data_IF_257369022619
#
_entry.id   IF_257369022619
#
_cell.length_a   1.000
_cell.length_b   1.000
_cell.length_c   1.000
_cell.angle_alpha   90.00
_cell.angle_beta   90.00
_cell.angle_gamma   90.00
#
_symmetry.space_group_name_H-M   'P 1'
#
loop_
_entity.id
_entity.type
_entity.pdbx_description
1 polymer ?
#
# COMPACT_ATOMS: atom_id res chain seq x y z
N UNK A 1 8.06 -6.07 19.00
CA UNK A 1 8.04 -4.61 17.99
C UNK A 1 8.63 -5.01 16.63
N UNK A 2 8.16 -5.28 15.87
CA UNK A 2 8.50 -5.83 14.48
C UNK A 2 9.35 -4.16 14.04
N UNK A 3 10.19 -4.17 13.03
CA UNK A 3 10.81 -3.40 12.57
C UNK A 3 9.94 -3.22 11.22
N UNK A 4 9.37 -1.41 11.24
CA UNK A 4 9.32 -0.89 10.11
C UNK A 4 9.64 -1.16 8.80
N UNK A 5 8.87 -1.54 7.41
CA UNK A 5 9.29 -1.53 6.29
C UNK A 5 9.78 -0.15 5.99
N UNK A 6 10.87 0.17 6.24
CA UNK A 6 10.94 2.08 5.46
C UNK A 6 10.26 1.92 4.23
N UNK A 7 9.84 3.39 3.95
CA UNK A 7 9.90 3.80 2.23
C UNK A 7 10.64 3.85 1.72
N UNK A 8 10.78 3.23 0.18
CA UNK A 8 11.45 3.41 -0.62
C UNK A 8 11.55 4.62 -1.57
N UNK A 9 12.11 4.99 -1.70
CA UNK A 9 12.09 6.34 -2.57
C UNK A 9 13.12 6.24 -3.67
N UNK A 10 12.29 5.96 -5.18
CA UNK A 10 12.86 6.39 -6.40
C UNK A 10 13.93 8.02 -6.76
N UNK A 11 14.62 7.42 -7.40
CA UNK A 11 15.54 8.35 -8.22
C UNK A 11 14.61 9.30 -9.32
N UNK A 12 14.46 10.66 -9.57
CA UNK A 12 14.00 11.17 -11.22
C UNK A 12 14.71 10.70 -11.98
N UNK A 13 13.64 10.43 -13.12
CA UNK A 13 14.00 9.64 -14.44
C UNK A 13 14.19 7.94 -14.04
N UNK A 14 13.98 7.42 -13.08
CA UNK A 14 13.79 5.86 -12.77
C UNK A 14 12.53 5.85 -12.97
N UNK A 15 11.99 5.15 -14.36
CA UNK A 15 10.94 4.37 -14.67
C UNK A 15 10.77 3.29 -13.85
N UNK A 16 9.74 3.54 -13.62
CA UNK A 16 9.09 2.01 -12.69
C UNK A 16 8.92 0.99 -13.64
N UNK A 17 10.15 0.53 -14.69
CA UNK A 17 10.27 -0.42 -15.20
C UNK A 17 10.27 -1.77 -14.33
N UNK A 18 9.70 -2.83 -15.11
CA UNK A 18 9.31 -4.17 -14.70
C UNK A 18 10.30 -4.79 -13.67
N UNK A 19 12.07 -4.46 -13.58
CA UNK A 19 12.65 -4.66 -12.55
C UNK A 19 12.72 -4.22 -11.62
N UNK A 20 12.51 -2.74 -11.12
CA UNK A 20 12.68 -2.07 -9.89
C UNK A 20 11.10 -2.39 -9.19
N UNK A 21 9.95 -3.23 -9.89
CA UNK A 21 8.98 -3.42 -9.26
C UNK A 21 8.96 -4.55 -8.54
N UNK A 22 10.03 -5.62 -9.24
CA UNK A 22 10.29 -6.97 -8.73
C UNK A 22 11.57 -6.50 -7.43
N UNK A 23 12.23 -5.72 -7.52
CA UNK A 23 13.54 -5.65 -6.42
C UNK A 23 12.90 -4.85 -5.39
N UNK A 24 11.32 -4.13 -5.60
CA UNK A 24 11.20 -3.64 -4.10
C UNK A 24 10.17 -4.49 -3.45
N UNK A 25 9.36 -4.96 -4.62
CA UNK A 25 8.07 -6.18 -4.07
C UNK A 25 9.14 -7.30 -3.53
N UNK A 26 10.47 -7.65 -3.70
CA UNK A 26 11.77 -8.62 -2.93
C UNK A 26 12.07 -8.13 -1.80
N UNK A 27 12.22 -6.78 -1.53
CA UNK A 27 12.76 -6.06 -0.38
C UNK A 27 11.85 -6.32 0.84
N UNK A 28 10.87 -5.58 0.45
CA UNK A 28 8.99 -5.95 1.10
C UNK A 28 8.70 -7.34 1.33
N UNK A 29 8.99 -8.47 0.61
CA UNK A 29 8.71 -9.71 1.02
C UNK A 29 9.98 -10.18 2.27
N UNK A 30 11.28 -9.97 1.90
CA UNK A 30 12.42 -10.22 2.56
C UNK A 30 11.67 -9.69 4.22
N UNK A 31 11.35 -8.91 4.40
CA UNK A 31 10.70 -8.00 5.50
C UNK A 31 9.90 -8.66 6.03
N UNK A 32 8.78 -8.78 5.28
CA UNK A 32 7.70 -9.60 5.70
C UNK A 32 8.07 -11.13 6.14
N UNK A 33 8.32 -11.82 5.54
CA UNK A 33 8.87 -13.50 6.00
C UNK A 33 9.70 -13.30 7.30
N UNK A 34 9.92 -12.05 7.17
CA UNK A 34 11.53 -12.21 8.89
C UNK A 34 10.25 -11.33 9.82
N UNK A 35 9.28 -11.07 9.78
CA UNK A 35 8.29 -10.68 10.59
C UNK A 35 6.71 -11.39 10.84
N UNK A 36 6.22 -11.79 9.82
CA UNK A 36 5.25 -12.51 9.57
C UNK A 36 5.56 -14.27 9.25
N UNK A 37 6.43 -14.34 10.89
CA UNK A 37 6.82 -15.71 10.39
C UNK A 37 6.42 -17.31 10.29
N UNK A 38 5.07 -17.55 9.79
CA UNK A 38 3.62 -18.18 9.79
C UNK A 38 2.88 -18.57 8.02
N UNK A 39 3.49 -17.20 7.22
CA UNK A 39 2.37 -17.29 6.11
C UNK A 39 1.00 -16.75 6.59
N UNK A 40 0.54 -16.11 7.69
CA UNK A 40 -0.72 -16.02 8.11
C UNK A 40 -0.76 -14.46 7.58
N UNK A 41 -0.40 -14.05 5.96
CA UNK A 41 -1.06 -12.80 5.44
C UNK A 41 -0.95 -13.35 4.13
N UNK A 42 -1.80 -11.79 3.50
CA UNK A 42 -2.40 -12.23 1.81
C UNK A 42 -1.39 -10.86 1.49
N UNK A 43 -0.89 -11.15 0.47
CA UNK A 43 -0.15 -10.22 -0.25
C UNK A 43 -1.26 -9.52 -1.39
N UNK A 44 -1.16 -8.42 -1.02
CA UNK A 44 -2.63 -7.93 -2.14
C UNK A 44 -1.63 -6.15 -2.99
N UNK A 45 -2.00 -5.91 -3.80
CA UNK A 45 -1.84 -4.65 -4.74
C UNK A 45 -2.69 -4.29 -5.75
N UNK A 46 -2.42 -3.01 -6.10
CA UNK A 46 -3.57 -2.44 -7.44
C UNK A 46 -3.38 -2.83 -8.33
N UNK A 47 -4.20 -2.66 -9.62
CA UNK A 47 -4.14 -2.74 -11.02
C UNK A 47 -3.42 -2.03 -11.61
N UNK A 48 -2.09 -1.20 -11.36
CA UNK A 48 -0.79 -0.86 -11.82
C UNK A 48 -0.43 -1.17 -12.83
N UNK A 49 -0.23 -1.12 -14.20
CA UNK A 49 0.50 -1.96 -14.78
C UNK A 49 1.64 -2.57 -14.59
N UNK A 50 2.37 -2.17 -14.06
CA UNK A 50 3.60 -3.19 -13.22
C UNK A 50 3.43 -4.34 -12.45
N UNK A 51 2.60 -4.02 -11.56
CA UNK A 51 1.53 -5.03 -11.10
C UNK A 51 1.34 -6.42 -11.50
N UNK A 52 0.09 -5.56 -12.74
CA UNK A 52 -0.46 -6.34 -13.63
C UNK A 52 0.15 -7.40 -14.28
N UNK A 53 1.68 -7.09 -14.99
CA UNK A 53 2.33 -8.11 -15.42
C UNK A 53 2.54 -9.55 -15.19
N UNK A 54 3.15 -9.87 -16.35
CA UNK A 54 2.82 -11.75 -15.90
C UNK A 54 4.36 -11.67 -15.16
N UNK A 55 5.30 -11.45 -15.67
CA UNK A 55 6.13 -11.14 -14.37
C UNK A 55 6.38 -11.25 -13.26
N UNK A 56 5.76 -10.29 -12.49
CA UNK A 56 5.52 -9.64 -11.81
C UNK A 56 4.40 -10.48 -11.05
N UNK A 57 3.34 -11.00 -11.32
CA UNK A 57 2.32 -12.04 -11.12
C UNK A 57 2.66 -13.07 -10.21
N UNK A 58 3.84 -14.00 -11.70
CA UNK A 58 4.64 -15.03 -11.18
C UNK A 58 5.59 -14.71 -10.21
N UNK A 59 6.09 -13.71 -10.35
CA UNK A 59 6.49 -13.57 -8.90
C UNK A 59 6.14 -13.54 -7.38
N UNK A 60 5.15 -12.96 -7.34
CA UNK A 60 4.48 -12.46 -6.29
C UNK A 60 3.58 -14.34 -5.91
N UNK A 61 3.15 -14.87 -7.08
CA UNK A 61 2.72 -16.37 -6.42
C UNK A 61 3.52 -17.08 -6.21
N UNK A 62 5.17 -16.73 -6.97
CA UNK A 62 5.91 -18.09 -6.24
C UNK A 62 6.24 -18.07 -5.37
N UNK A 63 6.73 -16.52 -4.50
CA UNK A 63 7.43 -16.23 -3.45
C UNK A 63 6.42 -15.88 -2.35
N UNK A 64 5.37 -15.41 -2.51
CA UNK A 64 4.81 -14.92 -1.41
C UNK A 64 3.63 -15.95 -0.67
N UNK A 65 3.53 -15.85 0.39
CA UNK A 65 2.91 -16.79 1.28
C UNK A 65 1.17 -17.27 0.47
N UNK A 66 0.80 -16.04 0.88
CA UNK A 66 -0.37 -15.92 -0.13
C UNK A 66 -0.48 -14.95 -0.84
N UNK A 67 -1.48 -14.77 -2.07
CA UNK A 67 -1.28 -13.68 -2.86
C UNK A 67 -2.76 -13.39 -3.92
N UNK A 68 -3.23 -11.81 -3.64
CA UNK A 68 -4.35 -11.85 -4.67
C UNK A 68 -3.84 -11.40 -5.82
N UNK A 69 -4.16 -11.90 -6.78
CA UNK A 69 -3.48 -12.30 -8.64
C UNK A 69 -4.53 -10.78 -9.07
N UNK A 70 -4.20 -10.83 -10.35
CA UNK A 70 -4.27 -9.27 -10.86
C UNK A 70 -6.48 -9.20 -10.84
N UNK A 71 -6.89 -10.04 -10.88
CA UNK A 71 -7.87 -10.43 -11.31
C UNK A 71 -9.51 -10.22 -9.80
N UNK A 72 -8.61 -10.22 -8.63
CA UNK A 72 -9.15 -10.41 -7.54
C UNK A 72 -9.16 -8.60 -7.07
N UNK A 73 -8.66 -7.68 -7.20
CA UNK A 73 -8.73 -6.71 -7.24
C UNK A 73 -9.52 -5.97 -8.13
N UNK A 74 -10.61 -4.92 -7.99
CA UNK A 74 -11.33 -4.52 -8.39
C UNK A 74 -10.76 -3.37 -9.03
N UNK A 75 -10.99 -2.68 -10.36
CA UNK A 75 -10.25 -1.93 -11.38
C UNK A 75 -10.83 -0.29 -10.31
N UNK A 76 -9.82 0.48 -10.48
CA UNK A 76 -10.14 2.12 -10.46
C UNK A 76 -10.50 2.13 -8.80
N UNK A 77 -10.28 1.31 -7.85
CA UNK A 77 -10.81 1.32 -6.22
C UNK A 77 -9.63 1.67 -5.37
N UNK A 78 -9.23 2.78 -5.37
CA UNK A 78 -8.19 3.41 -4.11
C UNK A 78 -9.17 3.35 -2.92
N UNK A 79 -10.59 3.69 -3.04
CA UNK A 79 -11.51 3.68 -1.68
C UNK A 79 -11.12 2.28 -0.92
N UNK A 80 -10.85 1.06 -1.48
CA UNK A 80 -10.27 -0.10 -1.00
C UNK A 80 -8.94 -0.29 -0.33
N UNK A 81 -8.12 0.75 -1.16
CA UNK A 81 -6.43 0.73 -0.41
C UNK A 81 -5.97 1.00 0.99
N UNK A 82 -6.09 0.35 1.89
CA UNK A 82 -5.80 1.00 3.13
C UNK A 82 -4.45 2.08 2.75
N UNK A 83 -3.75 2.23 2.36
CA UNK A 83 -2.52 2.78 1.66
C UNK A 83 -3.17 4.02 1.25
N UNK A 84 -3.73 4.00 0.35
CA UNK A 84 -4.39 5.05 -0.48
C UNK A 84 -5.61 6.65 0.24
N UNK A 85 -6.61 5.70 0.81
CA UNK A 85 -7.73 6.17 2.07
C UNK A 85 -7.13 6.74 3.09
N UNK A 86 -5.74 6.48 3.76
CA UNK A 86 -5.76 6.45 5.34
C UNK A 86 -4.34 6.72 4.96
N UNK A 87 -3.53 5.80 4.85
CA UNK A 87 -1.75 5.74 5.16
C UNK A 87 -1.16 7.44 4.19
N UNK A 88 -1.13 7.42 2.87
CA UNK A 88 -0.94 8.53 2.69
C UNK A 88 -1.29 9.80 3.21
N UNK A 89 -2.82 9.75 2.85
CA UNK A 89 -3.27 11.51 3.32
C UNK A 89 -2.91 11.43 4.97
N UNK A 90 -2.50 10.46 5.53
CA UNK A 90 -1.93 11.23 7.01
C UNK A 90 -0.62 12.05 7.21
N UNK A 91 0.36 11.12 6.55
CA UNK A 91 1.15 11.62 5.98
C UNK A 91 1.68 12.60 5.24
N UNK A 92 0.74 13.00 4.21
CA UNK A 92 0.99 14.55 3.49
C UNK A 92 0.52 15.18 4.74
N UNK A 93 -0.14 15.34 4.82
CA UNK A 93 -0.97 15.54 6.77
C UNK A 93 0.03 16.58 7.44
N UNK A 94 1.16 15.73 7.73
CA UNK A 94 1.83 15.71 8.94
C UNK A 94 2.84 16.29 8.13
N UNK A 95 3.71 15.73 7.38
CA UNK A 95 4.78 16.19 6.31
C UNK A 95 4.75 17.54 5.80
N UNK A 96 3.46 18.09 5.73
CA UNK A 96 3.33 18.78 4.87
C UNK A 96 3.01 20.18 5.84
N UNK A 97 3.02 19.83 7.31
CA UNK A 97 2.50 21.41 8.16
C UNK A 97 3.85 22.16 8.30
N UNK A 98 5.01 21.98 7.66
CA UNK A 98 6.04 22.98 7.60
C UNK A 98 7.15 23.00 5.79
N UNK A 99 6.95 23.80 5.72
CA UNK A 99 8.05 23.95 4.32
C UNK A 99 9.41 22.87 4.13
N UNK A 100 10.01 22.29 3.38
CA UNK A 100 11.40 21.59 2.86
C UNK A 100 12.04 22.45 2.27
N UNK A 101 13.21 22.71 2.80
CA UNK A 101 14.00 23.15 1.71
C UNK A 101 14.57 22.69 0.75
N UNK A 102 14.95 21.17 0.70
CA UNK A 102 15.11 20.26 -0.50
C UNK A 102 14.37 18.91 -0.38
N UNK A 103 14.23 18.12 -1.43
CA UNK A 103 14.15 16.77 -1.55
C UNK A 103 14.46 15.86 -0.09
N UNK A 104 15.85 16.11 0.20
CA UNK A 104 16.07 15.34 1.20
C UNK A 104 16.07 15.42 2.59
N UNK A 105 15.24 16.49 2.88
CA UNK A 105 14.68 16.91 4.13
C UNK A 105 13.41 16.61 3.76
N UNK A 106 12.79 16.60 2.74
CA UNK A 106 11.44 16.01 2.76
C UNK A 106 11.07 14.52 3.33
N UNK A 107 12.27 13.63 2.46
CA UNK A 107 12.39 11.92 2.48
C UNK A 107 12.53 11.99 4.24
N UNK A 108 13.41 12.60 4.64
CA UNK A 108 13.75 12.03 6.08
C UNK A 108 12.79 12.71 7.20
N UNK A 109 11.87 13.74 6.39
CA UNK A 109 10.43 13.92 7.34
C UNK A 109 9.40 12.82 7.28
N UNK A 110 9.38 12.20 5.92
CA UNK A 110 8.57 11.27 5.17
C UNK A 110 9.15 9.99 6.11
N UNK A 111 10.29 9.49 6.53
CA UNK A 111 10.44 8.56 7.28
C UNK A 111 10.48 8.77 8.74
N UNK A 112 10.87 9.87 9.20
CA UNK A 112 10.18 10.24 10.62
C UNK A 112 8.75 10.30 10.60
N UNK A 113 7.85 10.33 10.50
CA UNK A 113 6.27 10.39 10.31
C UNK A 113 5.89 9.03 9.94
N UNK A 114 6.33 8.39 9.20
CA UNK A 114 6.36 6.95 9.31
C UNK A 114 6.28 6.09 10.13
N UNK A 115 7.71 6.21 10.77
CA UNK A 115 7.70 5.17 12.25
C UNK A 115 7.13 5.98 13.44
N UNK A 116 6.66 7.32 13.59
CA UNK A 116 5.77 7.63 14.51
C UNK A 116 4.27 7.42 14.04
N UNK A 117 4.16 7.18 13.07
CA UNK A 117 2.28 6.76 12.59
C UNK A 117 1.92 5.52 13.82
N UNK A 118 0.81 5.66 14.37
CA UNK A 118 0.67 4.88 15.68
C UNK A 118 0.39 3.75 14.89
N UNK A 119 0.52 2.10 15.68
CA UNK A 119 0.26 1.33 15.36
C UNK A 119 -1.39 0.73 15.28
N UNK A 120 -2.07 1.86 15.96
CA UNK A 120 -3.51 1.57 16.43
C UNK A 120 -4.54 2.16 15.26
N UNK A 121 -3.75 3.54 14.37
CA UNK A 121 -3.86 4.04 13.32
C UNK A 121 -4.31 3.22 12.16
N UNK A 122 -2.65 2.50 11.51
CA UNK A 122 -2.46 1.53 10.83
C UNK A 122 -3.73 0.21 11.02
N UNK A 123 -3.67 -0.44 12.25
CA UNK A 123 -4.74 -1.39 12.79
C UNK A 123 -6.13 -1.21 11.95
N UNK A 124 -6.29 0.04 12.50
CA UNK A 124 -8.19 0.48 11.92
C UNK A 124 -8.07 1.13 10.78
N UNK A 125 -6.81 1.31 10.07
CA UNK A 125 -7.36 1.73 8.41
C UNK A 125 -7.81 0.51 8.20
N UNK A 126 -6.50 -0.70 8.26
CA UNK A 126 -6.89 -1.99 7.78
C UNK A 126 -8.40 -2.71 8.36
N UNK A 127 -8.59 -2.33 9.01
CA UNK A 127 -9.83 -3.07 9.83
C UNK A 127 -11.06 -2.60 9.36
N UNK A 128 -10.95 -1.03 8.53
CA UNK A 128 -12.15 -0.43 7.74
C UNK A 128 -12.32 -0.99 6.73
N UNK A 129 -11.68 -1.92 6.01
CA UNK A 129 -11.50 -2.36 4.58
C UNK A 129 -12.70 -3.44 4.40
N UNK A 130 -13.27 -4.43 5.17
CA UNK A 130 -14.10 -5.08 4.99
C UNK A 130 -15.27 -3.95 4.68
N UNK A 131 -15.85 -3.23 5.61
CA UNK A 131 -17.08 -2.02 5.63
C UNK A 131 -17.10 -1.46 4.14
N UNK A 132 -15.69 -1.36 3.55
CA UNK A 132 -15.14 -0.45 2.23
C UNK A 132 -16.05 -1.48 1.16
N UNK A 133 -15.76 -2.68 1.13
CA UNK A 133 -15.98 -3.67 0.47
C UNK A 133 -17.36 -3.86 0.31
N UNK A 134 -18.13 -4.11 1.41
CA UNK A 134 -19.26 -4.02 1.46
C UNK A 134 -20.33 -2.79 1.28
N UNK A 135 -19.79 -1.56 1.33
CA UNK A 135 -20.46 -0.45 0.93
C UNK A 135 -19.82 -0.58 -0.55
N UNK A 136 -19.37 -0.74 -1.10
CA UNK A 136 -18.64 -0.62 -2.83
C UNK A 136 -19.89 -1.84 -3.59
N UNK A 137 -19.98 -2.92 -3.04
CA UNK A 137 -20.89 -3.93 -3.15
C UNK A 137 -22.42 -3.38 -3.31
N UNK A 138 -22.70 -2.82 -2.37
CA UNK A 138 -23.76 -2.19 -1.77
C UNK A 138 -24.48 -1.23 -3.18
N UNK A 139 -23.15 -0.14 -3.28
CA UNK A 139 -23.15 0.65 -4.77
C UNK A 139 -23.22 0.10 -6.06
N UNK A 140 -23.29 -1.03 -6.42
CA UNK A 140 -22.79 -1.88 -7.60
C UNK A 140 -21.64 -1.83 -7.95
N UNK A 141 -20.62 -1.39 -7.27
CA UNK A 141 -19.35 -0.90 -8.11
C UNK A 141 -19.03 0.43 -8.28
N UNK A 142 -20.20 1.40 -7.28
CA UNK A 142 -19.83 2.59 -7.31
C UNK A 142 -18.73 3.00 -5.95
N UNK A 143 -18.50 4.68 -5.82
CA UNK A 143 -17.91 4.96 -4.80
C UNK A 143 -18.27 4.36 -3.58
N UNK A 144 -17.56 4.11 -2.32
CA UNK A 144 -18.13 3.82 -0.96
C UNK A 144 -18.51 5.08 -0.37
N UNK A 145 -17.73 6.18 -0.95
CA UNK A 145 -18.46 7.87 0.04
C UNK A 145 -19.85 7.79 -0.69
N UNK A 146 -20.47 7.25 -1.47
CA UNK A 146 -21.79 7.77 -1.76
C UNK A 146 -23.19 6.94 -1.51
N UNK A 147 -23.15 6.83 -0.18
CA UNK A 147 -24.56 6.15 0.56
C UNK A 147 -24.89 7.55 0.90
N UNK A 148 -25.97 8.48 -0.03
CA UNK A 148 -26.71 9.36 0.72
C UNK A 148 -27.92 8.17 0.82
N UNK A 149 -28.02 8.03 2.59
CA UNK A 149 -29.35 8.26 3.24
C UNK A 149 -30.21 8.78 2.33
N UNK A 150 -31.71 8.13 1.91
CA UNK A 150 -33.06 8.28 1.90
C UNK A 150 -33.86 8.61 2.68
#
# INVERSE_FOLDING_TARGET
TGRRCLPSFFKAGERLARRLTTRSSGTQFAMAEGQLPEGNYVWTQDGAPSHTSDLCQKFCTTNMAHFWPKDMWPSSSPDLNPLDFAVWGELEKKTNRTPHPNVDALKATIRTEWDNMSEEFLINSCKSFRRRVEAVIKAEGGTSMRVKEK
#
